data_IF_599959826898
#
_entry.id   IF_599959826898
#
_cell.length_a   1.000
_cell.length_b   1.000
_cell.length_c   1.000
_cell.angle_alpha   90.00
_cell.angle_beta   90.00
_cell.angle_gamma   90.00
#
_symmetry.space_group_name_H-M   'P 1'
#
loop_
_entity.id
_entity.type
_entity.pdbx_description
1 polymer ?
#
# COMPACT_ATOMS: atom_id res chain seq x y z
N UNK A 1 24.82 40.14 -50.52
CA UNK A 1 25.71 40.07 -49.01
C UNK A 1 24.73 40.59 -47.64
N UNK A 2 24.62 39.61 -47.19
CA UNK A 2 23.80 39.19 -46.20
C UNK A 2 24.35 40.38 -44.83
N UNK A 3 23.81 41.19 -44.54
CA UNK A 3 24.53 42.64 -43.36
C UNK A 3 24.48 41.14 -42.07
N UNK A 4 25.50 41.82 -41.55
CA UNK A 4 25.97 41.36 -40.39
C UNK A 4 25.35 41.36 -39.22
N UNK A 5 24.11 42.09 -39.74
CA UNK A 5 22.96 42.24 -38.26
C UNK A 5 22.20 41.16 -38.40
N UNK A 6 21.69 40.56 -39.63
CA UNK A 6 20.85 39.52 -39.59
C UNK A 6 21.38 38.20 -39.54
N UNK A 7 22.53 38.49 -39.46
CA UNK A 7 23.18 36.70 -38.91
C UNK A 7 22.94 36.61 -37.00
N UNK A 8 23.01 38.19 -36.76
CA UNK A 8 22.83 38.01 -34.99
C UNK A 8 21.56 38.32 -34.94
N UNK A 9 20.30 37.91 -35.44
CA UNK A 9 19.06 37.82 -35.31
C UNK A 9 18.76 35.93 -35.33
N UNK A 10 19.25 35.68 -36.48
CA UNK A 10 19.06 34.32 -36.59
C UNK A 10 19.62 33.43 -35.32
N UNK A 11 20.98 33.50 -35.02
CA UNK A 11 21.41 32.95 -33.43
C UNK A 11 20.30 33.39 -32.62
N UNK A 12 19.99 34.52 -32.15
CA UNK A 12 19.09 34.79 -31.27
C UNK A 12 17.79 34.00 -31.72
N UNK A 13 17.42 34.30 -32.54
CA UNK A 13 15.89 32.99 -32.92
C UNK A 13 16.30 31.85 -32.28
N UNK A 14 17.80 31.27 -32.97
CA UNK A 14 18.35 29.50 -32.47
C UNK A 14 18.31 29.51 -31.11
N UNK A 15 19.06 30.81 -30.56
CA UNK A 15 19.21 30.21 -29.14
C UNK A 15 17.86 30.24 -28.14
N UNK A 16 16.68 31.04 -28.50
CA UNK A 16 15.33 31.48 -27.79
C UNK A 16 14.72 30.05 -28.32
N UNK A 17 14.55 29.56 -29.46
CA UNK A 17 14.14 28.21 -30.21
C UNK A 17 14.45 26.84 -29.40
N UNK A 18 16.06 27.16 -28.92
CA UNK A 18 16.49 25.56 -28.13
C UNK A 18 16.09 25.90 -27.30
N UNK A 19 16.05 26.72 -26.20
CA UNK A 19 15.66 27.55 -25.12
C UNK A 19 14.57 26.53 -24.65
N UNK A 20 13.37 27.01 -25.13
CA UNK A 20 12.19 26.53 -25.33
C UNK A 20 12.15 25.38 -25.52
N UNK A 21 12.67 25.17 -26.63
CA UNK A 21 12.76 23.01 -26.61
C UNK A 21 13.36 22.40 -25.23
N UNK A 22 14.15 22.98 -24.47
CA UNK A 22 14.86 22.57 -23.78
C UNK A 22 13.75 22.62 -22.28
N UNK A 23 13.34 23.73 -22.34
CA UNK A 23 11.85 23.98 -20.90
C UNK A 23 11.18 22.88 -21.23
N UNK A 24 10.63 22.62 -22.58
CA UNK A 24 9.54 21.55 -22.94
C UNK A 24 9.96 20.43 -22.80
N UNK A 25 11.11 19.94 -23.13
CA UNK A 25 11.61 18.84 -22.63
C UNK A 25 11.75 18.12 -21.20
N UNK A 26 12.00 19.19 -20.53
CA UNK A 26 12.29 19.37 -19.17
C UNK A 26 11.29 19.06 -18.29
N UNK A 27 10.35 19.67 -18.65
CA UNK A 27 8.69 19.61 -18.44
C UNK A 27 7.97 18.47 -18.35
N UNK A 28 8.33 17.67 -19.69
CA UNK A 28 8.32 16.81 -20.43
C UNK A 28 8.60 15.54 -19.32
N UNK A 29 9.58 15.43 -19.08
CA UNK A 29 10.38 14.31 -18.38
C UNK A 29 10.71 14.45 -16.99
N UNK A 30 9.71 15.84 -16.77
CA UNK A 30 9.34 15.50 -14.92
C UNK A 30 8.02 15.02 -14.68
N UNK A 31 6.98 15.46 -15.80
CA UNK A 31 5.74 14.83 -16.20
C UNK A 31 5.32 13.33 -15.78
N UNK A 32 6.51 12.84 -17.01
CA UNK A 32 6.44 11.09 -16.81
C UNK A 32 7.13 10.32 -15.83
N UNK A 33 7.89 11.22 -14.97
CA UNK A 33 8.91 11.03 -13.51
C UNK A 33 7.95 10.86 -12.73
N UNK A 34 7.21 11.61 -12.65
CA UNK A 34 5.80 11.44 -12.11
C UNK A 34 4.35 10.90 -11.86
N UNK A 35 4.28 10.36 -13.45
CA UNK A 35 3.50 9.26 -13.91
C UNK A 35 4.26 7.95 -13.48
N UNK A 36 5.29 7.88 -13.57
CA UNK A 36 5.81 6.35 -12.69
C UNK A 36 5.69 6.31 -11.52
N UNK A 37 6.12 7.53 -10.76
CA UNK A 37 6.16 7.51 -8.77
C UNK A 37 4.75 6.77 -9.03
N UNK A 38 3.95 7.62 -9.65
CA UNK A 38 1.93 7.15 -9.12
C UNK A 38 1.78 6.45 -9.56
N UNK A 39 2.15 5.75 -10.85
CA UNK A 39 1.65 4.48 -11.50
C UNK A 39 2.08 2.82 -10.11
N UNK A 40 3.70 3.58 -9.63
CA UNK A 40 4.18 2.70 -9.04
C UNK A 40 3.50 2.83 -7.50
N UNK A 41 2.85 3.40 -6.68
CA UNK A 41 2.07 3.94 -5.99
C UNK A 41 1.19 3.18 -5.48
N UNK A 42 0.36 3.28 -6.88
CA UNK A 42 -1.32 2.57 -7.18
C UNK A 42 -1.31 1.31 -7.35
N UNK A 43 0.33 0.53 -8.13
CA UNK A 43 0.46 -1.05 -8.32
C UNK A 43 0.48 -1.72 -6.83
N UNK A 44 1.30 -0.68 -5.96
CA UNK A 44 1.87 -1.21 -4.66
C UNK A 44 0.55 -1.07 -3.62
N UNK A 45 -0.07 -0.21 -3.52
CA UNK A 45 -1.42 0.09 -2.67
C UNK A 45 -2.36 -1.24 -3.34
N UNK A 46 -3.08 -1.22 -4.63
CA UNK A 46 -3.44 -2.02 -5.10
C UNK A 46 -3.25 -3.62 -4.43
N UNK A 47 -2.14 -4.14 -4.30
CA UNK A 47 -1.37 -5.24 -4.51
C UNK A 47 -1.45 -5.41 -2.81
N UNK A 48 -1.50 -4.78 -1.79
CA UNK A 48 -1.69 -4.62 -0.42
C UNK A 48 -3.13 -4.66 0.22
N UNK A 49 -4.39 -3.90 -1.15
CA UNK A 49 -5.36 -3.90 -0.73
C UNK A 49 -6.04 -5.34 -0.72
N UNK A 50 -5.64 -6.06 -1.92
CA UNK A 50 -6.23 -7.57 -2.60
C UNK A 50 -5.95 -8.22 -1.37
N UNK A 51 -4.56 -7.79 -0.48
CA UNK A 51 -4.09 -9.24 0.61
C UNK A 51 -5.07 -8.35 1.97
N UNK A 52 -5.10 -7.54 1.80
CA UNK A 52 -5.67 -6.86 3.14
C UNK A 52 -7.60 -7.58 2.79
N UNK A 53 -7.96 -7.43 2.00
CA UNK A 53 -9.07 -7.89 1.89
C UNK A 53 -9.50 -9.25 1.57
N UNK A 54 -8.51 -10.06 1.02
CA UNK A 54 -8.49 -11.25 1.39
C UNK A 54 -8.49 -12.04 3.10
N UNK A 55 -7.37 -11.16 3.83
CA UNK A 55 -7.12 -11.55 5.03
C UNK A 55 -8.51 -11.47 5.65
N UNK A 56 -9.34 -9.79 5.51
CA UNK A 56 -10.32 -9.95 6.54
C UNK A 56 -11.54 -10.77 6.43
N UNK A 57 -11.12 -10.92 5.12
CA UNK A 57 -12.36 -12.03 4.58
C UNK A 57 -12.66 -13.24 4.99
N UNK A 58 -10.95 -13.69 5.10
CA UNK A 58 -10.99 -15.05 5.31
C UNK A 58 -10.92 -15.11 7.29
N UNK A 59 -10.52 -13.96 7.62
CA UNK A 59 -10.82 -13.87 9.21
C UNK A 59 -12.17 -13.28 9.68
N UNK A 60 -13.07 -12.96 8.65
CA UNK A 60 -14.31 -12.94 9.26
C UNK A 60 -15.20 -14.52 8.90
N UNK A 61 -14.77 -14.72 7.47
CA UNK A 61 -15.53 -15.94 7.21
C UNK A 61 -15.45 -17.23 7.64
N UNK A 62 -13.87 -17.22 7.17
CA UNK A 62 -13.14 -18.71 7.05
C UNK A 62 -12.66 -19.45 8.00
N UNK A 63 -12.13 -18.27 8.73
CA UNK A 63 -11.20 -18.94 10.12
C UNK A 63 -12.16 -19.17 11.49
N UNK A 64 -11.38 -20.04 11.90
CA UNK A 64 -12.60 -21.06 13.33
C UNK A 64 -13.14 -19.77 14.10
N UNK A 65 -14.07 -19.89 14.80
CA UNK A 65 -14.87 -19.19 16.12
C UNK A 65 -13.84 -19.23 17.29
N UNK A 66 -13.29 -20.05 17.25
CA UNK A 66 -12.33 -20.59 18.64
C UNK A 66 -10.96 -19.87 18.25
N UNK A 67 -10.54 -19.97 16.90
CA UNK A 67 -9.43 -19.53 16.84
C UNK A 67 -9.20 -18.09 16.77
N UNK A 68 -10.36 -17.61 16.52
CA UNK A 68 -10.20 -15.69 16.31
C UNK A 68 -10.56 -15.37 17.84
N UNK A 69 -11.22 -16.02 18.28
CA UNK A 69 -11.56 -15.72 19.76
C UNK A 69 -9.85 -16.14 20.62
N UNK A 70 -9.27 -16.94 20.26
CA UNK A 70 -7.73 -17.01 21.21
C UNK A 70 -6.87 -16.04 20.55
N UNK A 71 -7.31 -15.08 19.59
CA UNK A 71 -6.31 -14.04 19.17
C UNK A 71 -6.69 -12.75 20.52
N UNK A 72 -7.77 -12.98 21.17
CA UNK A 72 -8.31 -12.06 22.21
C UNK A 72 -7.36 -11.56 23.29
N UNK A 73 -6.72 -10.93 22.68
CA UNK A 73 -5.22 -10.72 23.72
C UNK A 73 -5.50 -9.81 24.51
N UNK A 74 -4.61 -8.84 25.30
CA UNK A 74 -4.66 -7.53 25.69
C UNK A 74 -3.73 -6.79 24.92
N UNK A 75 -3.07 -7.45 23.91
CA UNK A 75 -2.44 -6.67 23.15
C UNK A 75 -2.37 -6.99 21.89
N UNK A 76 -2.46 -5.94 20.75
CA UNK A 76 -2.99 -6.13 19.83
C UNK A 76 -2.09 -6.86 18.52
N UNK A 77 -2.56 -7.55 17.74
CA UNK A 77 -1.62 -8.61 17.25
C UNK A 77 -0.98 -7.83 15.45
N UNK A 78 0.09 -7.91 15.19
CA UNK A 78 0.68 -7.35 14.31
C UNK A 78 1.23 -8.49 13.17
N UNK A 79 1.07 -8.29 12.00
CA UNK A 79 1.38 -9.16 11.08
C UNK A 79 2.18 -8.38 9.77
N UNK A 80 3.41 -8.62 9.71
CA UNK A 80 3.96 -7.60 8.21
C UNK A 80 2.97 -7.93 6.92
N UNK A 81 2.78 -6.78 5.81
CA UNK A 81 2.28 -6.42 5.35
C UNK A 81 2.66 -7.59 4.08
N UNK A 82 4.01 -7.67 4.02
CA UNK A 82 4.87 -8.31 3.05
C UNK A 82 5.03 -10.40 3.43
N UNK A 83 4.31 -10.24 4.01
CA UNK A 83 3.93 -11.62 4.93
C UNK A 83 2.44 -12.29 4.72
N UNK A 84 1.83 -11.19 3.79
CA UNK A 84 0.31 -11.52 3.56
C UNK A 84 0.54 -11.80 1.99
N UNK A 85 0.17 -12.75 1.52
CA UNK A 85 0.21 -13.14 -0.11
C UNK A 85 -0.88 -14.24 -0.20
N UNK A 86 -1.55 -13.84 -1.50
CA UNK A 86 -2.76 -14.77 -2.09
C UNK A 86 -2.31 -15.80 -1.96
N UNK A 87 -1.32 -16.25 -2.37
CA UNK A 87 -0.76 -17.87 -2.39
C UNK A 87 -0.79 -18.64 -0.63
N UNK A 88 -0.61 -17.90 0.43
CA UNK A 88 -0.41 -18.11 1.38
C UNK A 88 -1.89 -18.00 2.54
N UNK A 89 -2.81 -17.33 2.65
CA UNK A 89 -4.03 -17.08 3.39
C UNK A 89 -4.65 -18.55 2.95
N UNK A 90 -5.27 -18.99 4.58
CA UNK A 90 -5.81 -20.17 4.19
C UNK A 90 -5.19 -21.86 3.79
N UNK A 91 -3.72 -21.48 3.57
CA UNK A 91 -2.92 -22.92 3.12
C UNK A 91 -2.99 -23.80 4.24
N UNK A 92 -2.77 -23.76 5.53
CA UNK A 92 -2.86 -24.89 6.08
C UNK A 92 -3.67 -24.24 7.82
N UNK A 93 -4.32 -25.42 8.23
CA UNK A 93 -4.77 -25.05 9.32
C UNK A 93 -4.24 -24.25 10.52
N UNK A 94 -2.92 -23.99 10.76
CA UNK A 94 -2.45 -22.96 11.18
C UNK A 94 -1.80 -21.83 10.89
N UNK A 95 -2.07 -21.63 9.75
CA UNK A 95 -1.85 -20.61 8.68
C UNK A 95 -1.52 -18.81 9.75
N UNK A 96 -2.60 -19.35 10.12
CA UNK A 96 -3.29 -17.40 11.51
C UNK A 96 -2.00 -17.72 12.46
N UNK A 97 -1.09 -18.43 13.13
CA UNK A 97 -0.50 -18.44 14.00
C UNK A 97 1.15 -18.62 13.48
N UNK A 98 1.58 -18.26 12.20
CA UNK A 98 2.78 -18.61 11.49
C UNK A 98 2.81 -17.33 11.04
N UNK A 99 1.81 -16.45 11.02
CA UNK A 99 2.11 -15.08 10.25
C UNK A 99 1.69 -13.62 10.85
N UNK A 100 1.05 -14.29 12.47
CA UNK A 100 0.64 -13.26 13.49
C UNK A 100 1.98 -13.21 14.37
N UNK A 101 2.55 -12.16 14.76
CA UNK A 101 3.48 -11.47 16.01
C UNK A 101 2.65 -10.16 16.92
N UNK A 102 3.11 -10.80 18.04
CA UNK A 102 2.66 -10.16 19.57
C UNK A 102 2.95 -8.55 19.24
N UNK A 103 3.88 -8.33 18.80
CA UNK A 103 4.43 -7.21 18.70
C UNK A 103 5.08 -6.42 17.24
N UNK A 104 4.71 -4.93 16.59
CA UNK A 104 5.22 -4.62 16.12
C UNK A 104 6.42 -5.39 14.75
N UNK A 105 7.97 -4.93 16.02
CA UNK A 105 8.59 -5.26 15.61
C UNK A 105 9.14 -4.40 14.59
N UNK A 106 10.04 -4.45 13.53
CA UNK A 106 10.43 -3.38 12.56
C UNK A 106 9.93 -3.49 11.40
N UNK A 107 8.59 -3.75 11.71
CA UNK A 107 7.83 -3.74 10.27
C UNK A 107 7.40 -1.96 9.70
N UNK A 108 7.86 -1.50 8.53
CA UNK A 108 7.10 -0.59 8.16
C UNK A 108 5.66 -0.53 7.29
N UNK A 109 5.41 -1.73 6.65
CA UNK A 109 4.27 -2.01 6.04
C UNK A 109 3.64 -3.36 6.94
N UNK A 110 2.53 -2.88 7.83
CA UNK A 110 1.88 -3.84 8.54
C UNK A 110 0.29 -3.72 8.82
N UNK A 111 -0.07 -4.43 9.03
CA UNK A 111 -1.76 -5.29 9.42
C UNK A 111 -2.07 -5.12 11.23
N UNK A 112 -2.53 -4.60 11.49
CA UNK A 112 -2.89 -4.53 13.11
C UNK A 112 -4.18 -4.83 13.20
N UNK A 113 -4.60 -6.07 14.33
CA UNK A 113 -5.99 -6.85 14.62
C UNK A 113 -5.80 -6.70 15.72
N UNK A 114 -7.23 -6.04 16.40
CA UNK A 114 -7.65 -6.05 17.62
C UNK A 114 -9.15 -6.66 17.54
N UNK A 115 -9.27 -7.92 18.29
CA UNK A 115 -10.62 -8.33 18.67
C UNK A 115 -10.78 -8.44 19.87
N UNK A 116 -12.14 -7.85 19.97
CA UNK A 116 -13.08 -7.79 20.88
C UNK A 116 -14.60 -8.24 21.32
N UNK A 117 -15.23 -8.26 22.26
CA UNK A 117 -16.91 -9.02 22.38
C UNK A 117 -16.56 -10.04 22.64
N UNK A 118 -17.17 -10.43 23.23
CA UNK A 118 -17.59 -11.90 24.37
C UNK A 118 -18.40 -13.06 23.68
N UNK A 119 -19.41 -12.89 23.00
CA UNK A 119 -20.42 -13.56 22.27
C UNK A 119 -20.09 -13.19 20.10
N UNK A 120 -20.59 -12.12 20.17
CA UNK A 120 -20.00 -12.01 18.91
C UNK A 120 -18.83 -11.08 19.07
N UNK A 121 -17.99 -11.55 18.13
CA UNK A 121 -16.60 -10.93 18.37
C UNK A 121 -16.45 -9.90 17.02
N UNK A 122 -16.15 -8.47 17.76
CA UNK A 122 -15.42 -7.59 17.04
C UNK A 122 -14.49 -7.63 16.37
N UNK A 123 -13.81 -7.66 15.18
CA UNK A 123 -12.23 -7.64 14.61
C UNK A 123 -12.33 -6.14 13.66
N UNK A 124 -11.68 -5.34 14.37
CA UNK A 124 -10.80 -4.16 14.05
C UNK A 124 -9.38 -4.58 13.20
N UNK A 125 -9.28 -4.16 12.00
CA UNK A 125 -8.39 -3.94 11.39
C UNK A 125 -7.56 -2.85 10.52
N UNK A 126 -6.81 -2.45 10.78
CA UNK A 126 -5.55 -1.22 10.59
C UNK A 126 -4.34 -1.92 9.88
N UNK A 127 -4.91 -1.83 8.53
CA UNK A 127 -3.51 -1.41 7.54
C UNK A 127 -2.44 -0.40 7.41
N UNK A 128 -1.61 -0.60 7.83
CA UNK A 128 -0.68 0.62 8.16
C UNK A 128 0.49 0.70 6.98
N UNK A 129 0.62 1.46 6.25
CA UNK A 129 1.95 1.44 4.83
C UNK A 129 2.33 3.01 4.71
N UNK A 130 3.60 2.78 3.77
CA UNK A 130 4.24 3.57 3.13
C UNK A 130 5.01 3.30 2.19
N UNK A 131 4.30 3.98 1.38
CA UNK A 131 4.24 3.83 0.23
C UNK A 131 5.44 5.17 -0.53
N UNK A 132 6.29 4.88 -1.17
CA UNK A 132 7.05 5.89 -1.28
C UNK A 132 7.28 7.35 -0.55
N UNK A 133 7.19 6.79 0.56
CA UNK A 133 7.61 7.88 1.75
C UNK A 133 6.26 8.60 2.03
N UNK A 134 5.26 7.84 1.14
CA UNK A 134 3.78 8.92 1.78
C UNK A 134 3.21 7.61 2.56
N UNK A 135 2.60 7.99 3.94
CA UNK A 135 2.16 6.61 5.43
C UNK A 135 0.84 7.18 4.63
N UNK A 136 0.44 5.66 4.92
CA UNK A 136 -1.70 5.79 4.61
C UNK A 136 -1.90 4.30 5.54
N UNK A 137 -3.40 4.80 6.06
CA UNK A 137 -3.61 4.22 7.40
C UNK A 137 -5.46 3.71 6.62
N UNK A 138 -5.46 2.45 6.84
CA UNK A 138 -6.94 2.08 6.20
C UNK A 138 -7.36 1.10 7.72
N UNK A 139 -8.94 1.54 7.26
CA UNK A 139 -9.85 0.72 8.79
C UNK A 139 -10.16 0.07 7.55
N UNK A 140 -10.80 -1.35 8.61
CA UNK A 140 -11.99 -1.30 8.51
C UNK A 140 -12.55 -2.94 9.37
N UNK A 141 -13.59 -2.98 9.98
CA UNK A 141 -14.31 -3.72 10.82
C UNK A 141 -15.28 -4.53 10.42
N UNK A 142 -14.69 -5.62 11.17
CA UNK A 142 -15.86 -6.85 11.02
C UNK A 142 -16.18 -7.59 11.59
N UNK A 143 -17.16 -8.24 12.00
CA UNK A 143 -17.87 -9.14 12.96
C UNK A 143 -17.99 -10.43 12.83
N UNK A 144 -17.90 -11.83 13.53
CA UNK A 144 -17.60 -12.90 13.89
C UNK A 144 -18.86 -13.51 14.99
N UNK A 145 -19.87 -14.31 14.40
CA UNK A 145 -21.03 -14.36 15.85
C UNK A 145 -20.20 -16.17 15.69
N UNK A 146 -20.54 -17.02 16.60
CA UNK A 146 -20.95 -18.09 16.16
C UNK A 146 -21.80 -18.97 15.95
N UNK A 147 -22.02 -19.56 14.67
CA UNK A 147 -22.86 -20.02 13.90
C UNK A 147 -22.51 -21.53 13.60
N UNK A 148 -23.63 -22.23 14.06
CA UNK A 148 -23.78 -23.87 14.32
C UNK A 148 -23.82 -24.49 13.03
#
# INVERSE_FOLDING_TARGET
MISKKSKGYILLETVISFSLITIFMYCTFLMQFKIMKLKYYNNKLEQYLNCFELFTNYMGSDAGYEEVKALRHISPEYISADKISVQRIGSSESWISSVIDHSKGDYMNYVKLEVSGDDVLTLNFTMNLNIAGNPEEIKYESYKGRYE
#
